data_IF_667071638509
#
_entry.id   IF_667071638509
#
_cell.length_a   1.000
_cell.length_b   1.000
_cell.length_c   1.000
_cell.angle_alpha   90.00
_cell.angle_beta   90.00
_cell.angle_gamma   90.00
#
_symmetry.space_group_name_H-M   'P 1'
#
loop_
_entity.id
_entity.type
_entity.pdbx_description
1 polymer ?
#
# COMPACT_ATOMS: atom_id res chain seq x y z
N UNK A 1 50.65 -11.43 59.67
CA UNK A 1 49.51 -11.28 58.99
C UNK A 1 49.33 -10.28 57.99
N UNK A 2 49.03 -10.34 56.74
CA UNK A 2 49.75 -9.40 55.62
C UNK A 2 48.47 -8.36 55.53
N UNK A 3 49.08 -7.33 55.13
CA UNK A 3 48.13 -6.35 54.90
C UNK A 3 47.58 -6.38 53.13
N UNK A 4 46.59 -6.42 53.01
CA UNK A 4 46.60 -6.65 51.36
C UNK A 4 46.49 -4.83 50.77
N UNK A 5 46.96 -4.86 49.71
CA UNK A 5 46.77 -2.93 49.63
C UNK A 5 45.91 -3.46 48.31
N UNK A 6 44.58 -3.04 48.14
CA UNK A 6 43.98 -2.57 46.82
C UNK A 6 44.00 -2.01 45.78
N UNK A 7 45.26 -2.31 44.92
CA UNK A 7 45.22 -1.24 44.20
C UNK A 7 43.98 -1.36 43.01
N UNK A 8 43.66 0.44 42.99
CA UNK A 8 43.46 0.89 41.24
C UNK A 8 42.46 -0.20 40.80
N UNK A 9 41.59 -0.49 40.80
CA UNK A 9 40.22 -0.92 40.12
C UNK A 9 39.95 0.63 39.13
N UNK A 10 40.27 0.76 37.96
CA UNK A 10 40.36 1.76 37.05
C UNK A 10 39.56 0.96 35.97
N UNK A 11 38.23 1.60 36.53
CA UNK A 11 36.88 1.47 36.05
C UNK A 11 37.29 1.90 34.25
N UNK A 12 37.35 0.92 33.26
CA UNK A 12 37.66 1.34 31.66
C UNK A 12 36.26 0.74 31.42
N UNK A 13 35.39 1.50 30.96
CA UNK A 13 34.36 1.42 29.79
C UNK A 13 32.98 1.53 30.10
N UNK A 14 31.91 2.43 29.96
CA UNK A 14 30.62 2.35 30.01
C UNK A 14 30.85 3.33 28.80
N UNK A 15 30.48 2.25 27.82
CA UNK A 15 30.55 3.64 26.06
C UNK A 15 30.12 2.42 25.05
N UNK A 16 29.68 1.95 25.07
CA UNK A 16 29.16 0.75 23.86
C UNK A 16 27.95 -0.41 24.30
N UNK A 17 26.77 0.47 24.41
CA UNK A 17 25.90 -0.36 24.75
C UNK A 17 24.47 0.25 23.93
N UNK A 18 24.53 1.69 23.94
CA UNK A 18 23.80 2.48 23.27
C UNK A 18 23.56 2.75 21.70
N UNK A 19 23.96 2.01 21.16
CA UNK A 19 23.99 2.56 19.70
C UNK A 19 23.90 1.72 18.70
N UNK A 20 22.87 0.71 18.92
CA UNK A 20 22.38 -0.49 17.90
C UNK A 20 21.00 -0.55 17.71
N UNK A 21 20.56 0.42 18.13
CA UNK A 21 18.81 0.47 17.93
C UNK A 21 17.95 1.50 16.64
N UNK A 22 19.03 2.06 16.41
CA UNK A 22 18.51 3.13 15.17
C UNK A 22 18.70 2.63 13.33
N UNK A 23 19.02 1.74 13.27
CA UNK A 23 18.97 1.48 11.89
C UNK A 23 17.70 0.04 11.39
N UNK A 24 17.00 0.19 11.99
CA UNK A 24 15.64 -0.76 12.10
C UNK A 24 15.14 0.06 10.30
N UNK A 25 15.41 -0.59 9.41
CA UNK A 25 14.42 -0.07 7.81
C UNK A 25 12.81 0.17 8.75
N UNK A 26 11.91 0.83 8.61
CA UNK A 26 10.86 1.12 8.70
C UNK A 26 10.34 -0.20 7.52
N UNK A 27 9.60 -0.57 8.21
CA UNK A 27 8.74 -1.88 7.08
C UNK A 27 7.70 -1.24 6.93
N UNK A 28 7.53 -0.64 5.63
CA UNK A 28 6.13 -0.88 5.09
C UNK A 28 5.39 -2.06 5.39
N UNK A 29 4.62 -2.27 5.43
CA UNK A 29 3.25 -3.52 5.19
C UNK A 29 2.85 -3.23 4.09
N UNK A 30 2.91 -4.18 3.05
CA UNK A 30 2.18 -3.44 1.75
C UNK A 30 0.50 -3.97 2.33
N UNK A 31 -0.27 -2.54 1.87
CA UNK A 31 -1.31 -2.92 1.95
C UNK A 31 -2.07 -2.92 0.88
N UNK A 32 -3.26 -3.76 0.61
CA UNK A 32 -3.70 -3.97 -0.24
C UNK A 32 -5.75 -4.18 -0.48
N UNK A 33 -6.36 -3.16 -1.02
CA UNK A 33 -7.58 -3.28 -1.11
C UNK A 33 -8.58 -4.34 -2.06
N UNK A 34 -9.39 -4.37 -1.66
CA UNK A 34 -10.69 -5.24 -2.36
C UNK A 34 -11.53 -3.85 -2.65
N UNK A 35 -11.35 -4.05 -3.88
CA UNK A 35 -12.65 -2.99 -4.81
C UNK A 35 -13.70 -3.67 -5.30
N UNK A 36 -15.30 -3.29 -4.97
CA UNK A 36 -16.05 -4.18 -5.70
C UNK A 36 -16.75 -3.35 -6.53
N UNK A 37 -16.67 -3.26 -7.92
CA UNK A 37 -17.57 -2.97 -9.24
C UNK A 37 -18.80 -2.98 -8.66
N UNK A 38 -19.71 -2.49 -8.60
CA UNK A 38 -21.63 -3.29 -8.48
C UNK A 38 -22.58 -2.69 -9.69
N UNK A 39 -21.41 -1.57 -10.74
CA UNK A 39 -22.50 -1.08 -11.89
C UNK A 39 -21.75 -1.54 -13.16
N UNK A 40 -22.91 -1.91 -14.33
CA UNK A 40 -22.27 -2.19 -15.58
C UNK A 40 -22.09 -1.01 -16.29
N UNK A 41 -22.88 0.03 -15.78
CA UNK A 41 -22.63 1.10 -16.39
C UNK A 41 -20.93 1.55 -16.33
N UNK A 42 -20.55 2.49 -17.68
CA UNK A 42 -19.44 3.30 -17.95
C UNK A 42 -20.19 4.66 -18.33
N UNK A 43 -19.32 5.56 -17.12
CA UNK A 43 -19.91 7.03 -18.28
C UNK A 43 -18.38 7.71 -17.94
N UNK A 44 -18.23 8.49 -18.87
CA UNK A 44 -16.75 9.29 -18.89
C UNK A 44 -17.12 10.87 -19.36
N UNK A 45 -16.96 11.49 -18.48
CA UNK A 45 -16.02 11.48 -17.49
C UNK A 45 -16.66 10.33 -16.29
N UNK A 46 -15.95 10.14 -15.38
CA UNK A 46 -16.25 9.66 -14.15
C UNK A 46 -16.82 9.88 -12.94
N UNK A 47 -18.66 10.07 -12.37
CA UNK A 47 -18.92 10.69 -11.27
C UNK A 47 -19.63 10.02 -10.31
N UNK A 48 -19.92 10.78 -9.47
CA UNK A 48 -20.29 10.24 -8.15
C UNK A 48 -21.31 10.08 -7.93
N UNK A 49 -22.25 8.73 -8.30
CA UNK A 49 -23.61 8.55 -8.03
C UNK A 49 -24.18 7.34 -7.20
N UNK A 50 -23.15 6.96 -6.63
CA UNK A 50 -23.59 5.78 -5.12
C UNK A 50 -23.38 4.37 -6.17
N UNK A 51 -23.07 4.45 -7.54
CA UNK A 51 -22.28 3.36 -7.88
C UNK A 51 -21.04 3.30 -8.04
N UNK A 52 -20.24 2.06 -7.49
CA UNK A 52 -18.61 1.93 -8.36
C UNK A 52 -18.99 1.46 -9.76
N UNK A 53 -18.72 2.05 -10.46
CA UNK A 53 -18.10 1.80 -11.85
C UNK A 53 -16.57 1.25 -11.87
N UNK A 54 -16.20 0.46 -12.94
CA UNK A 54 -15.08 -0.27 -13.43
C UNK A 54 -14.10 1.22 -13.69
N UNK A 55 -14.71 2.29 -13.96
CA UNK A 55 -13.59 3.60 -14.49
C UNK A 55 -12.96 4.25 -13.24
N UNK A 56 -14.24 4.55 -12.17
CA UNK A 56 -13.81 4.79 -11.10
C UNK A 56 -13.15 3.69 -10.16
N UNK A 57 -13.24 2.51 -10.18
CA UNK A 57 -12.13 1.65 -9.12
C UNK A 57 -10.77 2.40 -9.51
N UNK A 58 -10.83 1.62 -11.37
CA UNK A 58 -9.28 1.88 -11.33
C UNK A 58 -8.88 3.44 -11.26
N UNK A 59 -9.39 4.54 -11.19
CA UNK A 59 -9.22 5.71 -10.26
C UNK A 59 -8.39 5.59 -9.16
N UNK A 60 -9.40 5.00 -8.38
CA UNK A 60 -9.42 5.06 -7.00
C UNK A 60 -7.98 4.30 -6.55
N UNK A 61 -7.92 3.12 -7.50
CA UNK A 61 -6.33 1.43 -7.23
C UNK A 61 -5.33 2.90 -7.36
N UNK A 62 -5.47 3.86 -8.62
CA UNK A 62 -4.55 4.33 -9.07
C UNK A 62 -3.71 5.76 -8.28
N UNK A 63 -5.04 6.07 -7.77
CA UNK A 63 -4.55 7.13 -6.38
C UNK A 63 -4.04 6.74 -5.49
N UNK A 64 -4.46 5.74 -4.92
CA UNK A 64 -4.24 5.33 -3.68
C UNK A 64 -5.18 5.58 -2.62
N UNK A 65 -6.19 5.89 -2.85
CA UNK A 65 -7.33 7.08 -2.18
C UNK A 65 -8.91 6.83 -2.68
N UNK A 66 -9.98 7.25 -1.58
CA UNK A 66 -11.14 7.15 -2.26
C UNK A 66 -11.06 8.98 -3.09
N UNK A 67 -11.10 8.64 -4.27
CA UNK A 67 -11.18 9.73 -5.03
C UNK A 67 -12.72 9.92 -5.66
N UNK A 68 -13.18 8.35 -6.04
CA UNK A 68 -14.26 8.23 -6.10
C UNK A 68 -14.96 7.41 -4.62
N UNK A 69 -15.59 8.08 -4.04
CA UNK A 69 -16.58 8.03 -2.51
C UNK A 69 -17.15 6.06 -2.53
N UNK A 70 -17.59 6.14 -3.98
CA UNK A 70 -19.03 5.40 -4.07
C UNK A 70 -18.00 3.66 -4.38
N UNK A 71 -16.59 3.89 -4.63
CA UNK A 71 -16.07 2.53 -4.85
C UNK A 71 -15.37 3.12 -3.84
N UNK A 72 -14.47 1.54 -3.33
CA UNK A 72 -13.45 1.73 -2.10
C UNK A 72 -12.32 2.03 -2.53
N UNK A 73 -11.67 2.99 -1.31
CA UNK A 73 -10.19 3.72 -1.47
C UNK A 73 -8.91 2.38 -2.08
N UNK A 74 -8.44 2.92 -2.86
CA UNK A 74 -6.87 1.82 -3.31
C UNK A 74 -5.90 2.10 -1.79
N UNK A 75 -5.08 1.05 -1.80
CA UNK A 75 -4.37 0.95 -0.51
C UNK A 75 -2.82 0.17 -1.03
N UNK A 76 -2.57 -0.11 -2.43
CA UNK A 76 -1.41 -0.34 -3.22
C UNK A 76 -1.78 -1.74 -3.94
N UNK A 77 -1.03 -3.07 -3.50
CA UNK A 77 -1.34 -3.95 -3.96
C UNK A 77 -3.02 -4.81 -4.12
N UNK A 78 -3.70 -3.54 -4.71
CA UNK A 78 -5.20 -3.84 -4.90
C UNK A 78 -6.29 -4.88 -6.14
N UNK A 79 -7.09 -5.36 -5.22
CA UNK A 79 -8.08 -6.35 -6.20
C UNK A 79 -8.71 -5.73 -6.39
N UNK A 80 -9.72 -5.59 -7.93
CA UNK A 80 -10.99 -5.31 -8.63
C UNK A 80 -11.75 -6.50 -8.70
N UNK A 81 -12.52 -6.42 -8.39
CA UNK A 81 -13.48 -7.50 -8.41
C UNK A 81 -14.83 -6.81 -8.73
N UNK A 82 -15.85 -7.72 -9.39
CA UNK A 82 -17.22 -7.69 -10.30
C UNK A 82 -18.30 -8.21 -9.03
N UNK A 83 -19.45 -7.37 -8.73
CA UNK A 83 -20.48 -7.98 -7.76
C UNK A 83 -21.20 -9.60 -8.13
N UNK A 84 -21.38 -9.29 -9.44
CA UNK A 84 -21.76 -10.48 -10.35
C UNK A 84 -21.03 -10.43 -11.86
N UNK A 85 -21.68 -11.80 -12.50
CA UNK A 85 -21.53 -11.65 -13.89
C UNK A 85 -22.09 -10.24 -14.68
N UNK A 86 -20.94 -9.16 -15.65
CA UNK A 86 -21.80 -8.50 -16.34
C UNK A 86 -21.08 -8.54 -17.57
N UNK A 87 -21.72 -7.36 -18.21
CA UNK A 87 -21.34 -7.25 -19.69
C UNK A 87 -21.23 -5.49 -19.58
N UNK A 88 -20.13 -5.54 -19.73
CA UNK A 88 -19.51 -3.31 -19.54
C UNK A 88 -19.28 -3.17 -21.11
N UNK A 89 -20.50 -2.10 -21.76
CA UNK A 89 -19.78 -1.57 -22.91
C UNK A 89 -19.47 -0.49 -22.70
N UNK A 90 -17.39 -0.60 -22.76
CA UNK A 90 -17.14 0.80 -22.68
C UNK A 90 -17.15 1.95 -23.68
N UNK A 91 -17.68 3.09 -23.50
CA UNK A 91 -17.96 4.31 -23.94
C UNK A 91 -16.24 5.27 -24.41
N UNK A 92 -15.49 4.84 -23.30
CA UNK A 92 -14.28 5.50 -24.07
C UNK A 92 -12.91 4.45 -23.42
N UNK A 93 -11.89 4.49 -23.93
CA UNK A 93 -10.80 3.67 -23.55
C UNK A 93 -10.36 4.17 -22.07
N UNK A 94 -10.37 3.17 -21.19
CA UNK A 94 -10.21 3.26 -19.96
C UNK A 94 -8.89 3.73 -19.45
N UNK A 95 -8.75 4.45 -18.08
CA UNK A 95 -7.61 4.61 -17.96
C UNK A 95 -6.63 3.99 -17.64
N UNK A 96 -5.25 4.21 -17.55
CA UNK A 96 -4.10 3.32 -17.94
C UNK A 96 -4.08 2.29 -16.11
N UNK A 97 -3.38 1.23 -15.96
CA UNK A 97 -3.04 1.05 -14.82
C UNK A 97 -1.93 1.82 -14.58
N UNK A 98 -1.41 2.68 -13.34
CA UNK A 98 -0.62 3.50 -13.41
C UNK A 98 0.12 3.10 -11.81
N UNK A 99 -0.92 2.68 -11.01
CA UNK A 99 -0.20 1.90 -9.74
C UNK A 99 0.89 1.52 -9.64
N UNK A 100 1.71 1.45 -8.90
CA UNK A 100 3.00 0.78 -8.98
C UNK A 100 3.05 -1.28 -8.79
N UNK A 101 2.01 -1.05 -7.48
CA UNK A 101 1.77 -2.91 -7.52
C UNK A 101 1.41 -3.14 -9.30
N UNK A 102 0.31 -2.16 -9.71
CA UNK A 102 -0.11 -3.17 -10.93
C UNK A 102 0.59 -3.15 -12.10
N UNK A 103 1.84 -2.24 -11.80
CA UNK A 103 3.33 -2.09 -12.86
C UNK A 103 4.37 -2.95 -12.84
N UNK A 104 3.62 -3.63 -11.73
CA UNK A 104 5.09 -4.66 -11.22
C UNK A 104 4.93 -5.68 -12.80
N UNK A 105 5.95 -5.64 -13.33
CA UNK A 105 6.69 -6.38 -14.08
C UNK A 105 7.05 -7.73 -13.88
N UNK A 106 5.66 -9.02 -13.22
CA UNK A 106 5.35 -10.25 -13.51
C UNK A 106 5.66 -11.27 -14.79
N UNK A 107 5.11 -10.12 -16.11
CA UNK A 107 5.22 -10.89 -17.08
C UNK A 107 6.48 -10.77 -17.94
N UNK A 108 8.00 -11.41 -17.47
CA UNK A 108 8.75 -11.47 -17.29
C UNK A 108 9.09 -13.27 -17.39
N UNK A 109 8.50 -14.09 -18.36
CA UNK A 109 8.93 -15.10 -18.55
C UNK A 109 10.52 -15.60 -18.16
#
# INVERSE_FOLDING_TARGET
MPRIRIDRLRWVLPGFFTSVLLLLPAVRLAEAAGIVVSTHIDVNPPVTDGACTLREAIVNVNANAATFPDCGAGAGADTITFASDMVITLVASLPDITDAAGTHRQWRR
#
